data_IF_274483380640
#
_entry.id   IF_274483380640
#
_cell.length_a   1.000
_cell.length_b   1.000
_cell.length_c   1.000
_cell.angle_alpha   90.00
_cell.angle_beta   90.00
_cell.angle_gamma   90.00
#
_symmetry.space_group_name_H-M   'P 1'
#
loop_
_entity.id
_entity.type
_entity.pdbx_description
1 polymer ?
#
# COMPACT_ATOMS: atom_id res chain seq x y z
N UNK A 1 -4.28 -39.79 -21.11
CA UNK A 1 -3.26 -38.96 -20.47
C UNK A 1 -4.25 -38.10 -19.34
N UNK A 2 -5.38 -37.22 -20.12
CA UNK A 2 -5.72 -36.33 -19.24
C UNK A 2 -6.35 -36.82 -17.77
N UNK A 3 -6.63 -38.30 -17.57
CA UNK A 3 -7.19 -38.53 -16.54
C UNK A 3 -6.47 -38.40 -15.20
N UNK A 4 -5.08 -38.84 -15.26
CA UNK A 4 -4.02 -38.81 -14.35
C UNK A 4 -3.17 -37.22 -14.31
N UNK A 5 -3.48 -35.96 -15.04
CA UNK A 5 -3.34 -34.64 -14.82
C UNK A 5 -4.72 -34.44 -14.01
N UNK A 6 -6.05 -34.63 -13.98
CA UNK A 6 -6.71 -34.46 -12.88
C UNK A 6 -7.02 -34.60 -11.42
N UNK A 7 -6.37 -36.07 -11.46
CA UNK A 7 -5.63 -36.67 -10.19
C UNK A 7 -4.28 -35.49 -9.37
N UNK A 8 -3.52 -35.52 -10.54
CA UNK A 8 -2.45 -34.79 -9.97
C UNK A 8 -2.78 -32.99 -9.47
N UNK A 9 -3.92 -32.16 -10.60
CA UNK A 9 -4.48 -30.92 -9.90
C UNK A 9 -4.85 -31.18 -8.60
N UNK A 10 -5.44 -32.07 -7.92
CA UNK A 10 -6.13 -32.41 -6.67
C UNK A 10 -4.77 -32.28 -5.45
N UNK A 11 -3.32 -32.43 -5.30
CA UNK A 11 -2.40 -32.28 -4.94
C UNK A 11 -1.83 -30.39 -4.46
N UNK A 12 -2.55 -29.67 -5.36
CA UNK A 12 -2.06 -28.12 -5.81
C UNK A 12 -2.25 -27.34 -4.16
N UNK A 13 -3.73 -27.99 -3.37
CA UNK A 13 -4.32 -27.29 -2.76
C UNK A 13 -3.17 -27.14 -1.46
N UNK A 14 -2.08 -28.03 -0.96
CA UNK A 14 -2.10 -28.40 0.45
C UNK A 14 -0.78 -26.70 0.80
N UNK A 15 0.21 -26.86 -0.49
CA UNK A 15 0.92 -25.81 -0.13
C UNK A 15 1.35 -24.55 -0.08
N UNK A 16 0.17 -23.42 0.28
CA UNK A 16 0.18 -22.19 0.06
C UNK A 16 -0.62 -21.40 0.69
N UNK A 17 -0.33 -21.06 2.22
CA UNK A 17 -1.04 -20.30 3.14
C UNK A 17 0.32 -19.07 3.52
N UNK A 18 0.19 -18.20 3.11
CA UNK A 18 -0.18 -16.65 4.19
C UNK A 18 -0.01 -15.33 3.27
N UNK A 19 -0.67 -15.01 2.85
CA UNK A 19 -0.76 -13.69 2.39
C UNK A 19 -0.69 -11.83 2.86
N UNK A 20 -0.06 -12.07 4.26
CA UNK A 20 0.02 -10.84 5.02
C UNK A 20 1.31 -10.12 4.74
N UNK A 21 2.16 -11.22 4.44
CA UNK A 21 3.64 -9.88 4.54
C UNK A 21 4.15 -9.89 3.12
N UNK A 22 3.43 -9.99 1.93
CA UNK A 22 3.68 -9.19 0.52
C UNK A 22 3.22 -7.66 0.42
N UNK A 23 2.39 -7.16 0.86
CA UNK A 23 1.92 -5.68 1.02
C UNK A 23 2.69 -4.93 1.55
N UNK A 24 3.36 -5.48 2.99
CA UNK A 24 3.84 -4.36 3.89
C UNK A 24 5.41 -4.26 3.47
N UNK A 25 5.81 -4.88 2.26
CA UNK A 25 7.12 -4.71 1.97
C UNK A 25 7.03 -3.27 1.00
N UNK A 26 6.42 -3.30 0.03
CA UNK A 26 5.84 -2.66 -0.81
C UNK A 26 5.36 -1.75 -0.27
N UNK A 27 4.33 -0.99 0.65
CA UNK A 27 4.03 -0.28 0.97
C UNK A 27 4.75 0.44 2.24
N UNK A 28 5.87 -0.59 3.22
CA UNK A 28 7.11 0.51 3.48
C UNK A 28 7.85 0.63 2.56
N UNK A 29 8.57 0.31 1.20
CA UNK A 29 9.28 1.42 0.17
C UNK A 29 8.57 2.59 -0.04
N UNK A 30 6.80 2.56 -0.33
CA UNK A 30 6.06 3.56 -0.43
C UNK A 30 5.91 4.35 0.73
N UNK A 31 5.48 3.87 1.28
CA UNK A 31 5.33 5.19 3.07
C UNK A 31 6.46 5.15 3.36
N UNK A 32 7.89 4.80 2.72
CA UNK A 32 9.51 5.66 3.07
C UNK A 32 9.57 6.63 2.08
N UNK A 33 8.55 6.36 0.51
CA UNK A 33 8.83 7.47 0.04
C UNK A 33 8.12 8.45 0.07
N UNK A 34 6.88 8.23 0.75
CA UNK A 34 6.03 8.84 1.19
C UNK A 34 6.33 9.88 2.82
N UNK A 35 7.19 9.40 3.19
CA UNK A 35 7.86 9.64 4.32
C UNK A 35 9.02 10.10 4.03
N UNK A 36 9.41 10.46 3.26
CA UNK A 36 10.37 11.84 2.35
C UNK A 36 9.14 12.48 2.27
N UNK A 37 7.73 12.24 1.52
CA UNK A 37 7.49 13.35 1.35
C UNK A 37 6.55 14.35 2.72
N UNK A 38 6.04 13.33 3.54
CA UNK A 38 5.55 13.61 5.23
C UNK A 38 6.92 14.12 5.48
N UNK A 39 8.01 14.11 5.28
CA UNK A 39 9.21 14.60 6.63
C UNK A 39 9.70 15.98 5.19
N UNK A 40 8.92 15.76 4.22
CA UNK A 40 9.04 17.20 3.08
C UNK A 40 8.03 18.15 3.82
N UNK A 41 6.94 17.58 3.62
CA UNK A 41 5.62 18.50 4.74
C UNK A 41 6.52 19.32 6.04
N UNK A 42 6.69 18.26 6.66
CA UNK A 42 7.34 18.17 7.89
C UNK A 42 8.59 19.24 8.15
N UNK A 43 9.41 18.88 7.08
CA UNK A 43 10.20 19.97 6.42
C UNK A 43 9.85 21.21 5.91
N UNK A 44 8.75 21.66 5.39
CA UNK A 44 7.89 23.02 5.34
C UNK A 44 7.20 23.50 5.89
N UNK A 45 6.34 22.58 7.10
CA UNK A 45 6.17 22.99 8.28
C UNK A 45 7.32 23.69 9.20
N UNK A 46 8.12 22.88 9.16
CA UNK A 46 10.13 23.12 9.93
C UNK A 46 10.28 24.45 9.13
N UNK A 47 10.19 24.91 7.75
CA UNK A 47 10.86 25.77 6.98
C UNK A 47 10.01 27.41 7.39
N UNK A 48 8.15 26.99 7.51
CA UNK A 48 7.80 28.15 7.98
C UNK A 48 7.68 27.79 9.87
N UNK A 49 8.12 27.23 10.24
CA UNK A 49 8.81 27.47 11.44
C UNK A 49 10.31 28.48 11.65
N UNK A 50 10.91 28.51 10.65
CA UNK A 50 11.94 29.48 10.50
C UNK A 50 12.21 30.52 9.45
N UNK A 51 10.98 31.14 9.23
CA UNK A 51 10.42 32.29 8.39
C UNK A 51 10.29 33.33 9.95
N UNK A 52 11.16 34.47 9.61
CA UNK A 52 10.84 35.40 10.49
C UNK A 52 9.87 36.18 10.69
N UNK A 53 9.23 35.89 11.50
CA UNK A 53 7.75 36.39 11.80
C UNK A 53 7.96 38.09 11.77
N UNK A 54 8.69 38.45 10.48
CA UNK A 54 8.41 40.26 10.89
C UNK A 54 7.03 40.80 10.95
N UNK A 55 6.68 41.15 12.19
CA UNK A 55 5.85 42.03 12.63
C UNK A 55 5.13 41.87 13.71
N UNK A 56 5.70 42.94 15.01
CA UNK A 56 5.24 42.79 16.73
C UNK A 56 4.79 41.77 17.14
N UNK A 57 5.79 41.48 18.53
CA UNK A 57 6.36 42.33 19.42
C UNK A 57 7.26 41.48 20.10
N UNK A 58 8.20 42.33 20.48
CA UNK A 58 9.02 41.53 21.50
C UNK A 58 8.86 40.62 22.26
N UNK A 59 9.31 39.46 22.10
CA UNK A 59 9.18 38.47 23.31
C UNK A 59 10.48 37.84 23.52
N UNK A 60 11.27 38.20 24.45
CA UNK A 60 12.76 37.91 24.73
C UNK A 60 12.57 36.47 24.65
N UNK A 61 14.37 36.28 24.48
CA UNK A 61 14.75 34.48 24.41
C UNK A 61 15.07 34.12 25.19
N UNK A 62 14.37 34.44 26.29
CA UNK A 62 14.64 33.83 27.93
C UNK A 62 13.53 32.95 28.32
N UNK A 63 12.25 32.74 27.65
CA UNK A 63 11.37 31.93 28.10
C UNK A 63 11.62 30.55 27.17
N UNK A 64 12.37 30.06 26.73
CA UNK A 64 12.69 28.58 26.17
C UNK A 64 12.78 27.75 26.99
N UNK A 65 12.95 27.96 28.50
CA UNK A 65 13.23 26.57 29.68
C UNK A 65 12.28 26.25 30.30
N UNK A 66 11.09 27.36 30.71
CA UNK A 66 10.36 27.02 31.60
C UNK A 66 8.68 27.16 31.49
N UNK A 67 8.59 26.13 30.21
CA UNK A 67 7.10 25.79 30.39
C UNK A 67 6.35 24.92 31.44
N UNK A 68 6.30 25.70 32.39
CA UNK A 68 5.57 25.67 33.43
C UNK A 68 3.94 24.37 33.50
N UNK A 69 3.86 23.51 34.27
CA UNK A 69 2.88 22.23 33.76
C UNK A 69 1.63 23.18 34.27
N UNK A 70 1.77 23.96 35.41
CA UNK A 70 -0.03 24.79 35.90
C UNK A 70 -0.11 25.33 34.88
N UNK A 71 0.69 26.45 33.62
CA UNK A 71 0.21 27.63 32.98
C UNK A 71 -0.42 26.19 31.67
N UNK A 72 -0.38 25.07 31.33
CA UNK A 72 -1.23 24.54 30.42
C UNK A 72 -2.20 24.41 31.26
N UNK A 73 -2.62 24.04 32.25
CA UNK A 73 -3.30 23.36 33.10
C UNK A 73 -4.41 24.61 32.68
N UNK A 74 -4.30 25.74 33.61
CA UNK A 74 -4.91 27.24 33.24
C UNK A 74 -5.22 28.09 31.81
N UNK A 75 -4.16 26.91 30.72
CA UNK A 75 -4.81 27.69 29.52
C UNK A 75 -5.85 26.67 29.04
N UNK A 76 -6.03 25.12 29.30
CA UNK A 76 -7.33 24.35 28.88
C UNK A 76 -8.33 24.84 29.74
N UNK A 77 -8.38 25.09 31.05
CA UNK A 77 -9.34 25.97 31.56
C UNK A 77 -10.22 27.20 30.63
N UNK A 78 -9.05 28.06 30.74
CA UNK A 78 -9.58 29.01 30.30
C UNK A 78 -10.56 28.91 28.90
N UNK A 79 -9.68 27.79 27.47
CA UNK A 79 -10.54 27.77 26.69
C UNK A 79 -12.31 26.58 27.04
N UNK A 80 -12.00 26.13 28.54
CA UNK A 80 -13.38 25.97 28.58
C UNK A 80 -14.22 26.81 29.21
N UNK A 81 -13.93 28.06 29.65
CA UNK A 81 -14.92 29.04 30.48
C UNK A 81 -15.10 30.42 29.53
N UNK A 82 -14.00 31.18 28.81
CA UNK A 82 -13.86 32.46 28.23
C UNK A 82 -14.65 33.07 27.30
N UNK A 83 -14.76 33.56 26.97
CA UNK A 83 -15.35 34.73 25.70
C UNK A 83 -14.40 34.71 24.34
N UNK A 84 -14.99 34.49 23.39
CA UNK A 84 -14.38 34.31 21.99
C UNK A 84 -13.18 34.69 21.65
N UNK A 85 -13.02 36.11 21.94
CA UNK A 85 -11.52 36.96 21.63
C UNK A 85 -10.26 36.32 22.55
N UNK A 86 -10.94 36.49 23.87
CA UNK A 86 -9.52 35.63 24.65
C UNK A 86 -8.78 33.99 24.31
N UNK A 87 -9.97 33.44 23.68
CA UNK A 87 -10.01 32.12 23.19
C UNK A 87 -8.93 31.20 22.14
N UNK A 88 -8.97 32.79 21.17
CA UNK A 88 -7.99 32.39 20.22
C UNK A 88 -6.64 32.43 20.39
N UNK A 89 -6.23 33.49 21.76
CA UNK A 89 -5.03 33.72 21.90
C UNK A 89 -4.37 32.60 22.57
N UNK A 90 -5.57 32.09 23.64
CA UNK A 90 -5.16 30.41 24.38
C UNK A 90 -4.31 29.37 23.56
N UNK A 91 -5.76 29.72 21.97
CA UNK A 91 -5.45 28.48 21.39
C UNK A 91 -4.13 28.83 20.71
N UNK A 92 -3.24 29.90 20.28
CA UNK A 92 -2.15 29.93 19.52
C UNK A 92 -0.93 29.75 20.79
N UNK A 93 -0.77 30.55 21.73
CA UNK A 93 -0.50 29.96 22.68
C UNK A 93 0.34 28.85 22.91
N UNK A 94 -1.26 27.83 22.92
CA UNK A 94 -1.10 26.10 23.11
C UNK A 94 -0.57 25.55 21.83
N UNK A 95 -1.04 26.10 20.66
CA UNK A 95 -0.24 26.06 19.19
C UNK A 95 1.23 25.81 19.12
N UNK A 96 1.77 26.98 20.02
CA UNK A 96 3.18 27.31 19.86
C UNK A 96 3.97 26.21 21.14
N UNK A 97 3.15 25.84 22.09
CA UNK A 97 3.79 25.05 23.41
C UNK A 97 3.19 23.58 22.43
N UNK A 98 2.64 23.16 21.49
CA UNK A 98 2.54 22.08 21.13
C UNK A 98 3.22 21.89 19.99
N UNK A 99 3.74 22.78 19.10
CA UNK A 99 4.89 23.01 18.22
C UNK A 99 6.18 23.09 18.44
N UNK A 100 6.35 23.49 19.89
CA UNK A 100 7.64 23.99 20.18
C UNK A 100 8.50 22.52 20.74
N UNK A 101 7.59 21.55 21.81
CA UNK A 101 7.86 21.21 22.96
C UNK A 101 8.53 19.70 22.58
N UNK A 102 9.08 19.03 22.92
CA UNK A 102 9.72 17.68 23.15
C UNK A 102 8.53 17.28 24.14
N UNK A 103 7.50 17.85 24.95
CA UNK A 103 6.68 17.39 25.94
C UNK A 103 6.01 16.34 25.39
N UNK A 104 5.43 15.08 25.89
CA UNK A 104 5.55 14.31 25.57
C UNK A 104 3.63 14.18 25.37
N UNK A 105 3.06 14.20 24.65
CA UNK A 105 1.68 13.82 23.95
C UNK A 105 0.72 13.12 25.22
N UNK A 106 0.89 12.47 25.82
CA UNK A 106 -0.17 12.27 26.97
C UNK A 106 -0.40 12.99 27.90
N UNK A 107 0.18 13.99 28.56
CA UNK A 107 0.03 14.83 29.32
C UNK A 107 -1.13 15.46 28.83
N UNK A 108 -1.26 16.33 27.90
CA UNK A 108 -1.93 16.91 26.83
C UNK A 108 -3.07 16.62 27.25
N UNK A 109 -3.31 14.94 26.54
CA UNK A 109 -4.48 13.99 26.92
C UNK A 109 -5.16 14.47 28.14
N UNK A 110 -4.33 13.43 28.87
CA UNK A 110 -4.58 13.73 30.51
C UNK A 110 -5.32 14.83 30.99
N UNK A 111 -5.45 16.30 30.32
CA UNK A 111 -5.39 17.39 30.76
C UNK A 111 -6.82 17.55 30.13
N UNK A 112 -7.66 17.05 29.53
CA UNK A 112 -8.64 17.00 28.13
C UNK A 112 -8.65 17.74 27.54
N UNK A 113 -7.09 18.18 26.90
CA UNK A 113 -7.26 19.26 25.62
C UNK A 113 -7.87 18.95 24.67
N UNK A 114 -7.83 17.49 24.06
CA UNK A 114 -8.58 17.13 22.79
C UNK A 114 -10.21 17.26 22.72
N UNK A 115 -11.01 16.89 24.20
CA UNK A 115 -12.15 17.04 24.17
C UNK A 115 -12.50 18.83 23.99
N UNK A 116 -12.05 19.30 24.45
CA UNK A 116 -12.21 21.08 24.65
C UNK A 116 -11.58 21.27 23.21
N UNK A 117 -11.15 21.08 22.72
CA UNK A 117 -10.79 21.72 21.14
C UNK A 117 -11.61 20.97 20.29
N UNK A 118 -11.85 20.06 20.32
CA UNK A 118 -13.48 19.32 19.95
C UNK A 118 -14.69 19.84 20.01
N UNK A 119 -14.63 20.44 20.99
CA UNK A 119 -16.05 21.30 22.00
C UNK A 119 -16.01 22.33 21.30
N UNK A 120 -14.87 23.23 21.17
CA UNK A 120 -14.28 24.72 20.69
C UNK A 120 -14.93 24.62 19.09
N UNK A 121 -14.12 23.18 18.06
CA UNK A 121 -14.59 23.30 16.74
C UNK A 121 -16.13 23.38 16.70
N UNK A 122 -16.71 22.63 17.08
CA UNK A 122 -17.93 22.17 17.34
C UNK A 122 -18.99 24.10 17.72
N UNK A 123 -18.83 24.27 18.98
CA UNK A 123 -19.31 25.81 18.99
C UNK A 123 -18.67 26.87 18.80
N UNK A 124 -17.84 27.26 17.98
CA UNK A 124 -17.21 28.42 17.72
C UNK A 124 -17.61 28.61 16.03
N UNK A 125 -18.23 29.77 15.91
CA UNK A 125 -18.28 30.67 14.60
C UNK A 125 -17.37 31.25 14.08
N UNK A 126 -16.01 31.76 14.98
CA UNK A 126 -14.69 32.01 14.50
C UNK A 126 -13.48 31.08 13.78
N UNK A 127 -13.69 31.31 12.52
CA UNK A 127 -12.45 30.64 11.52
C UNK A 127 -11.61 30.44 12.07
N UNK A 128 -10.34 31.49 13.11
CA UNK A 128 -8.80 30.86 13.00
C UNK A 128 -8.79 30.38 14.51
N UNK A 129 -10.28 30.22 15.32
CA UNK A 129 -10.42 29.18 16.40
C UNK A 129 -10.85 28.02 15.88
N UNK A 130 -11.11 27.53 14.53
CA UNK A 130 -11.72 26.27 14.32
C UNK A 130 -10.56 25.75 13.15
N UNK A 131 -9.55 26.18 13.11
CA UNK A 131 -8.42 25.90 12.36
C UNK A 131 -7.23 26.22 13.00
N UNK A 132 -6.33 26.97 13.87
CA UNK A 132 -5.87 26.36 15.21
C UNK A 132 -5.92 25.58 15.80
N UNK A 133 -7.17 25.35 16.05
CA UNK A 133 -7.88 24.36 17.59
C UNK A 133 -7.57 23.11 16.32
N UNK A 134 -7.79 22.63 14.91
CA UNK A 134 -7.40 21.67 13.86
C UNK A 134 -6.12 21.51 14.18
N UNK A 135 -5.09 22.20 13.62
CA UNK A 135 -3.66 22.67 14.19
C UNK A 135 -3.26 21.64 14.77
N UNK A 136 -3.75 22.12 15.74
CA UNK A 136 -3.28 21.33 17.58
C UNK A 136 -3.42 19.88 17.32
N UNK A 137 -5.17 19.56 16.80
CA UNK A 137 -5.17 17.84 17.21
C UNK A 137 -4.57 17.01 16.17
N UNK A 138 -4.53 18.00 14.56
CA UNK A 138 -3.02 16.98 13.63
C UNK A 138 -2.14 17.04 14.39
N UNK A 139 -0.98 17.87 14.88
CA UNK A 139 -0.08 17.77 15.52
C UNK A 139 -0.34 16.92 16.80
N UNK A 140 -0.72 16.79 17.62
CA UNK A 140 -1.18 15.73 18.60
C UNK A 140 -1.53 14.37 17.75
N UNK A 141 -2.28 13.80 16.54
CA UNK A 141 -2.62 12.65 15.79
C UNK A 141 -1.04 12.38 15.10
N UNK A 142 -0.41 13.17 14.75
CA UNK A 142 0.99 12.74 14.12
C UNK A 142 1.66 11.94 14.62
N UNK A 143 1.83 12.03 16.31
CA UNK A 143 2.13 10.76 17.51
C UNK A 143 2.07 9.70 16.98
N UNK A 144 2.93 8.66 18.37
CA UNK A 144 2.27 7.33 18.38
C UNK A 144 1.06 7.09 18.22
N UNK A 145 0.73 5.46 18.50
CA UNK A 145 -0.47 5.10 17.83
C UNK A 145 -1.66 5.12 19.05
N UNK A 146 -0.86 4.99 20.19
CA UNK A 146 -1.89 5.83 21.64
C UNK A 146 -3.08 6.86 21.37
N UNK A 147 -2.66 8.04 20.81
CA UNK A 147 -3.21 9.00 20.62
C UNK A 147 -4.04 8.63 19.59
N UNK A 148 -4.14 8.03 18.59
CA UNK A 148 -4.90 7.52 17.49
C UNK A 148 -6.09 6.90 18.33
N UNK A 149 -6.49 6.38 19.26
CA UNK A 149 -7.00 5.27 19.73
C UNK A 149 -7.77 6.17 20.77
N UNK A 150 -7.59 7.94 21.34
CA UNK A 150 -8.01 8.52 22.10
C UNK A 150 -8.54 9.45 21.35
N UNK A 151 -8.50 9.63 20.17
CA UNK A 151 -9.44 10.78 19.48
C UNK A 151 -10.46 9.67 18.54
N UNK A 152 -10.29 8.32 17.93
CA UNK A 152 -11.14 7.50 17.92
C UNK A 152 -12.21 7.43 19.36
N UNK A 153 -12.24 7.01 20.69
CA UNK A 153 -12.77 7.18 21.47
C UNK A 153 -13.24 8.18 21.78
N UNK A 154 -13.13 9.37 21.36
CA UNK A 154 -14.04 10.61 21.70
C UNK A 154 -15.08 11.26 20.58
N UNK A 155 -15.06 10.03 19.99
CA UNK A 155 -15.98 10.59 18.32
C UNK A 155 -15.03 11.57 17.59
N UNK A 156 -13.70 11.58 17.62
CA UNK A 156 -13.57 13.20 16.63
C UNK A 156 -13.45 12.54 15.56
N UNK A 157 -13.95 11.39 14.98
CA UNK A 157 -14.41 10.88 13.31
C UNK A 157 -15.38 11.92 13.32
N UNK A 158 -16.62 11.43 13.94
CA UNK A 158 -17.75 11.79 13.79
C UNK A 158 -18.17 13.52 13.39
N UNK A 159 -16.88 13.97 14.44
CA UNK A 159 -17.24 15.64 13.95
C UNK A 159 -16.61 16.26 13.15
N UNK A 160 -15.46 16.03 12.76
CA UNK A 160 -15.20 15.87 11.74
C UNK A 160 -15.47 15.85 10.13
N UNK A 161 -16.47 14.42 10.85
CA UNK A 161 -17.10 13.83 9.13
C UNK A 161 -18.30 15.07 9.50
N UNK A 162 -19.08 15.41 10.35
CA UNK A 162 -20.33 17.09 10.19
C UNK A 162 -19.65 18.24 10.00
N UNK A 163 -18.20 18.37 9.94
CA UNK A 163 -17.66 19.41 9.43
C UNK A 163 -17.66 19.40 7.96
N UNK A 164 -17.19 18.46 7.20
CA UNK A 164 -17.69 18.16 5.98
C UNK A 164 -19.01 17.52 5.40
N UNK A 165 -19.65 17.43 6.17
CA UNK A 165 -20.89 17.19 5.82
C UNK A 165 -21.87 18.05 5.64
N UNK A 166 -21.85 19.34 7.33
CA UNK A 166 -22.54 20.06 6.97
C UNK A 166 -22.91 21.10 5.27
N UNK A 167 -24.82 20.38 5.59
CA UNK A 167 -24.88 20.95 3.66
C UNK A 167 -25.10 22.34 3.98
N UNK A 168 -24.50 23.10 4.58
CA UNK A 168 -24.88 24.54 4.70
C UNK A 168 -24.17 25.12 3.45
N UNK A 169 -24.65 25.93 2.45
CA UNK A 169 -23.86 26.11 0.74
C UNK A 169 -23.11 27.78 1.59
N UNK A 170 -23.41 28.37 2.61
CA UNK A 170 -22.86 29.53 3.17
C UNK A 170 -21.82 29.92 3.57
N UNK A 171 -21.42 27.92 4.84
CA UNK A 171 -20.62 27.91 5.68
C UNK A 171 -19.09 26.84 4.43
N UNK A 172 -19.85 25.94 3.51
CA UNK A 172 -19.55 25.77 2.48
C UNK A 172 -19.18 27.37 2.03
N UNK A 173 -18.81 27.60 0.65
CA UNK A 173 -17.97 29.39 0.14
C UNK A 173 -17.88 30.42 1.52
N UNK A 174 -17.99 30.52 2.86
CA UNK A 174 -17.48 31.63 3.77
C UNK A 174 -16.39 31.15 4.31
N UNK A 175 -16.20 29.49 4.85
CA UNK A 175 -14.45 29.10 4.96
C UNK A 175 -13.69 28.99 3.32
N UNK A 176 -14.44 28.76 2.56
CA UNK A 176 -13.93 28.77 1.30
C UNK A 176 -13.72 29.99 0.83
N UNK A 177 -13.74 31.09 1.22
CA UNK A 177 -13.31 32.28 0.74
C UNK A 177 -12.22 33.22 1.32
N UNK A 178 -11.74 32.75 2.34
CA UNK A 178 -10.36 33.68 3.31
C UNK A 178 -9.13 33.56 4.30
N UNK A 179 -9.11 31.86 4.72
CA UNK A 179 -8.01 31.17 4.99
C UNK A 179 -7.68 30.65 4.02
N UNK A 180 -6.35 30.25 3.55
CA UNK A 180 -5.94 28.99 2.89
C UNK A 180 -6.97 27.54 2.79
N UNK A 181 -8.36 27.76 2.60
CA UNK A 181 -8.94 26.37 2.60
C UNK A 181 -8.07 25.47 2.64
N UNK A 182 -7.46 25.36 1.86
CA UNK A 182 -6.79 24.37 0.66
C UNK A 182 -5.54 23.29 2.19
N UNK A 183 -5.33 24.39 2.72
CA UNK A 183 -4.55 24.24 3.84
C UNK A 183 -5.48 23.31 5.27
N UNK A 184 -6.15 23.55 5.43
CA UNK A 184 -7.87 23.25 6.50
C UNK A 184 -7.73 22.08 6.10
N UNK A 185 -8.17 21.64 4.81
CA UNK A 185 -8.67 20.57 4.03
C UNK A 185 -7.39 19.37 4.05
N UNK A 186 -6.25 19.86 4.18
CA UNK A 186 -4.78 18.89 3.78
C UNK A 186 -4.87 18.71 5.41
N UNK A 187 -5.41 19.37 6.42
CA UNK A 187 -4.58 19.05 7.60
C UNK A 187 -5.99 17.79 8.12
N UNK A 188 -7.06 18.35 7.29
CA UNK A 188 -8.14 17.09 8.33
C UNK A 188 -8.25 15.94 7.17
N UNK A 189 -7.60 15.93 6.02
CA UNK A 189 -7.92 14.71 5.22
C UNK A 189 -6.35 13.65 5.86
N UNK A 190 -5.63 14.70 5.96
CA UNK A 190 -4.23 13.85 6.45
C UNK A 190 -4.54 13.49 8.36
N UNK A 191 -5.48 13.72 8.89
CA UNK A 191 -5.87 13.41 9.85
C UNK A 191 -6.68 12.16 9.67
N UNK A 192 -7.59 11.82 9.07
CA UNK A 192 -8.32 11.16 8.56
C UNK A 192 -8.27 9.84 7.77
N UNK A 193 -6.86 10.39 7.19
CA UNK A 193 -5.89 8.96 7.07
C UNK A 193 -5.54 8.14 7.74
N UNK A 194 -4.59 8.87 8.88
CA UNK A 194 -4.27 8.46 9.96
C UNK A 194 -4.97 7.60 11.22
N UNK A 195 -6.54 7.72 10.80
CA UNK A 195 -7.43 7.20 11.72
C UNK A 195 -7.61 6.13 10.98
N UNK A 196 -7.41 6.06 10.10
CA UNK A 196 -7.61 4.68 8.58
C UNK A 196 -7.14 4.04 8.89
N UNK A 197 -5.75 4.28 8.97
CA UNK A 197 -4.40 3.29 8.74
C UNK A 197 -4.33 2.71 10.14
N UNK A 198 -4.67 3.29 11.24
CA UNK A 198 -4.67 2.02 12.39
C UNK A 198 -5.43 -0.07 11.71
N UNK A 199 -4.55 -0.61 13.05
CA UNK A 199 -4.77 -1.86 12.47
C UNK A 199 -6.40 -2.00 12.72
N UNK A 200 -7.48 -1.57 13.47
CA UNK A 200 -8.39 -1.37 13.85
C UNK A 200 -9.32 -0.87 12.72
N UNK A 201 -10.57 -1.43 12.13
CA UNK A 201 -11.32 -1.07 11.25
C UNK A 201 -11.80 0.09 12.12
N UNK A 202 -12.29 1.52 12.35
CA UNK A 202 -13.03 2.46 12.55
C UNK A 202 -14.04 2.05 12.31
N UNK A 203 -15.74 1.88 13.32
CA UNK A 203 -16.70 1.40 13.17
C UNK A 203 -17.59 1.40 11.54
N UNK A 204 -17.62 0.36 11.29
CA UNK A 204 -17.89 -0.01 10.02
C UNK A 204 -19.77 1.01 9.49
N UNK A 205 -19.94 1.51 10.50
CA UNK A 205 -21.21 2.51 10.50
C UNK A 205 -20.73 4.01 9.59
N UNK A 206 -19.56 4.26 9.75
CA UNK A 206 -18.92 5.31 9.71
C UNK A 206 -18.42 5.33 8.26
N UNK A 207 -18.00 4.39 7.50
CA UNK A 207 -17.11 4.02 6.37
C UNK A 207 -17.86 4.55 5.00
N UNK A 208 -19.08 4.28 5.12
CA UNK A 208 -19.91 4.66 3.77
C UNK A 208 -19.97 6.67 3.40
N UNK A 209 -20.04 7.24 5.28
CA UNK A 209 -19.89 9.20 4.75
C UNK A 209 -18.40 8.88 4.26
N UNK A 210 -17.07 7.99 4.70
CA UNK A 210 -16.33 8.48 4.55
C UNK A 210 -15.38 7.79 3.19
N UNK A 211 -16.27 7.19 2.84
CA UNK A 211 -15.94 6.99 1.15
C UNK A 211 -16.06 8.30 0.59
N UNK A 212 -17.00 8.55 0.62
CA UNK A 212 -17.67 9.79 -0.73
C UNK A 212 -16.71 10.90 -0.10
N UNK A 213 -16.26 11.42 1.05
CA UNK A 213 -14.91 12.21 1.26
C UNK A 213 -13.45 12.12 0.83
N UNK A 214 -12.82 10.74 0.71
CA UNK A 214 -11.96 10.29 -0.23
C UNK A 214 -12.19 10.49 -1.72
N UNK A 215 -13.27 10.04 -1.95
CA UNK A 215 -13.64 9.92 -3.75
C UNK A 215 -13.85 11.69 -3.70
N UNK A 216 -14.02 12.13 -3.57
CA UNK A 216 -13.81 13.75 -3.24
C UNK A 216 -12.78 14.41 -3.08
N UNK A 217 -11.91 13.65 -2.24
CA UNK A 217 -10.68 14.29 -2.54
C UNK A 217 -9.68 13.89 -4.20
N UNK A 218 -9.77 12.56 -4.33
CA UNK A 218 -9.61 12.06 -5.82
C UNK A 218 -9.62 12.61 -6.77
N UNK A 219 -10.98 13.83 -6.98
CA UNK A 219 -11.52 14.44 -7.85
C UNK A 219 -10.81 15.80 -7.72
N UNK A 220 -10.16 15.93 -7.12
CA UNK A 220 -9.90 17.49 -6.27
C UNK A 220 -8.86 17.74 -7.78
N UNK A 221 -8.28 19.03 -7.68
CA UNK A 221 -7.10 19.47 -8.44
C UNK A 221 -5.59 19.66 -7.60
N UNK A 222 -5.61 19.90 -6.01
CA UNK A 222 -4.78 19.78 -5.60
C UNK A 222 -4.09 18.11 -5.34
N UNK A 223 -3.00 17.83 -5.67
CA UNK A 223 -1.84 17.06 -5.52
C UNK A 223 -1.60 16.61 -4.17
N UNK A 224 -1.42 17.13 -2.88
CA UNK A 224 -2.09 17.04 -1.70
C UNK A 224 -3.34 16.06 -1.51
N UNK A 225 -4.22 16.69 -1.96
CA UNK A 225 -5.78 15.93 -1.53
C UNK A 225 -6.23 14.86 -2.29
N UNK A 226 -5.27 14.51 -3.34
CA UNK A 226 -5.67 13.46 -4.01
C UNK A 226 -4.42 12.21 -3.96
N UNK A 227 -3.82 12.42 -3.26
CA UNK A 227 -2.71 11.65 -2.72
C UNK A 227 -3.44 11.15 -1.38
N UNK A 228 -3.66 11.70 -0.44
CA UNK A 228 -4.26 11.69 0.71
C UNK A 228 -5.88 10.64 0.70
N UNK A 229 -6.49 11.27 -0.52
CA UNK A 229 -7.84 10.31 -0.90
C UNK A 229 -7.30 8.74 -1.60
N UNK A 230 -6.43 9.29 -2.60
CA UNK A 230 -5.88 7.31 -2.66
C UNK A 230 -5.76 6.57 -1.81
N UNK A 231 -4.94 7.23 -0.44
CA UNK A 231 -4.78 6.34 0.68
C UNK A 231 -5.69 5.95 1.52
N UNK A 232 -6.70 7.21 1.43
CA UNK A 232 -7.58 6.67 2.51
C UNK A 232 -8.62 5.56 1.50
N UNK A 233 -8.91 5.61 0.30
CA UNK A 233 -9.51 4.88 -0.35
C UNK A 233 -8.79 3.19 -0.31
N UNK A 234 -7.53 3.34 -0.28
CA UNK A 234 -7.10 1.87 -0.33
C UNK A 234 -7.19 1.67 1.24
N UNK A 235 -7.15 2.41 2.31
CA UNK A 235 -6.92 1.69 3.48
C UNK A 235 -8.59 1.18 4.08
N UNK A 236 -9.63 1.47 3.48
CA UNK A 236 -11.19 0.95 3.41
C UNK A 236 -11.17 0.14 2.20
N UNK A 237 -10.51 0.12 1.51
CA UNK A 237 -10.85 -1.24 0.30
C UNK A 237 -10.20 -2.60 0.53
N UNK A 238 -9.68 -2.56 2.24
CA UNK A 238 -9.22 -4.05 2.77
C UNK A 238 -9.99 -4.72 2.57
N UNK A 239 -11.37 -4.80 2.83
CA UNK A 239 -12.45 -5.43 2.83
C UNK A 239 -13.38 -5.86 1.09
N UNK A 240 -13.82 -6.75 0.95
CA UNK A 240 -14.20 -7.22 -0.40
C UNK A 240 -15.93 -5.92 -0.67
N UNK A 241 -16.40 -6.08 0.44
CA UNK A 241 -17.61 -5.54 0.27
C UNK A 241 -17.22 -3.87 0.10
N UNK A 242 -16.36 -3.05 0.56
CA UNK A 242 -16.01 -1.71 0.16
C UNK A 242 -15.36 -1.98 -1.14
N UNK A 243 -14.57 -2.28 -1.90
CA UNK A 243 -14.47 -2.60 -3.34
C UNK A 243 -15.54 -2.41 -4.05
N UNK A 244 -16.91 -3.08 -3.73
CA UNK A 244 -17.42 -2.95 -4.54
C UNK A 244 -18.23 -1.68 -4.12
N UNK A 245 -18.34 -1.22 -3.54
CA UNK A 245 -18.71 0.33 -3.17
C UNK A 245 -17.95 1.28 -3.88
N UNK A 246 -16.36 1.29 -4.18
CA UNK A 246 -15.73 1.97 -5.04
C UNK A 246 -15.99 2.06 -6.15
N UNK A 247 -16.69 1.00 -6.62
CA UNK A 247 -16.91 0.54 -8.07
C UNK A 247 -18.33 0.99 -8.23
N UNK A 248 -19.37 0.98 -7.50
CA UNK A 248 -20.35 1.64 -7.51
C UNK A 248 -20.18 3.05 -7.72
N UNK A 249 -19.93 3.49 -7.04
CA UNK A 249 -19.54 5.32 -7.07
C UNK A 249 -18.36 6.08 -8.36
N UNK A 250 -18.48 4.89 -9.14
CA UNK A 250 -17.76 4.73 -10.56
C UNK A 250 -16.29 5.83 -10.46
N UNK A 251 -15.53 5.20 -9.34
CA UNK A 251 -14.13 5.77 -9.09
C UNK A 251 -13.33 5.46 -10.30
N UNK A 252 -13.32 4.24 -10.97
CA UNK A 252 -12.51 3.59 -11.69
C UNK A 252 -11.94 4.17 -12.75
N UNK A 253 -12.89 5.13 -13.58
CA UNK A 253 -11.94 6.02 -14.74
C UNK A 253 -11.14 7.07 -13.80
N UNK A 254 -11.63 7.74 -13.05
CA UNK A 254 -11.08 8.63 -12.50
C UNK A 254 -9.61 8.23 -11.96
N UNK A 255 -9.67 7.11 -11.14
CA UNK A 255 -8.36 6.16 -10.98
C UNK A 255 -7.16 6.28 -12.00
N UNK A 256 -8.21 5.23 -13.12
CA UNK A 256 -7.07 5.50 -14.58
C UNK A 256 -6.47 6.48 -15.19
N UNK A 257 -7.47 7.69 -15.05
CA UNK A 257 -7.36 8.87 -15.37
C UNK A 257 -5.54 9.75 -14.35
N UNK A 258 -5.86 9.35 -13.12
CA UNK A 258 -5.06 9.85 -12.42
C UNK A 258 -3.45 8.36 -12.42
N UNK A 259 -3.97 6.90 -12.91
CA UNK A 259 -2.41 6.32 -13.15
C UNK A 259 -1.92 7.17 -14.13
N UNK A 260 -2.34 8.00 -15.36
CA UNK A 260 -1.55 8.78 -16.64
C UNK A 260 -1.28 10.00 -15.47
N UNK A 261 -1.67 9.98 -14.70
CA UNK A 261 -0.95 11.47 -14.72
C UNK A 261 0.49 11.97 -14.82
N UNK A 262 1.12 13.13 -14.88
CA UNK A 262 2.65 13.41 -15.17
C UNK A 262 3.36 13.44 -13.91
N UNK A 263 2.85 13.89 -12.82
CA UNK A 263 3.19 13.16 -11.63
C UNK A 263 3.36 11.98 -10.98
N UNK A 264 4.35 11.35 -11.15
CA UNK A 264 4.85 10.40 -10.58
C UNK A 264 4.08 10.12 -9.16
N UNK A 265 4.22 11.21 -8.27
CA UNK A 265 3.64 10.76 -6.97
C UNK A 265 2.34 10.36 -6.81
N UNK A 266 1.70 10.92 -7.75
CA UNK A 266 -0.19 10.57 -8.00
C UNK A 266 -0.22 9.32 -8.53
N UNK A 267 0.28 8.95 -9.96
CA UNK A 267 0.50 7.30 -10.33
C UNK A 267 0.66 6.64 -9.45
N UNK A 268 1.82 6.89 -8.37
CA UNK A 268 2.06 6.02 -7.20
C UNK A 268 0.84 5.51 -6.52
N UNK A 269 0.70 6.76 -6.12
CA UNK A 269 -0.67 6.74 -4.91
C UNK A 269 -2.09 5.89 -5.45
N UNK A 270 -2.42 5.58 -6.46
CA UNK A 270 -3.19 4.94 -7.32
C UNK A 270 -3.44 3.58 -7.72
N UNK A 271 -1.73 2.79 -7.56
CA UNK A 271 -1.43 1.35 -7.64
C UNK A 271 -1.96 0.13 -6.39
N UNK A 272 -1.86 1.52 -4.78
CA UNK A 272 -2.24 0.53 -3.82
C UNK A 272 -3.65 0.07 -4.03
N UNK A 273 -4.58 0.82 -4.37
CA UNK A 273 -5.95 0.50 -4.26
C UNK A 273 -6.39 -0.20 -5.88
N UNK A 274 -5.57 -0.02 -6.89
CA UNK A 274 -5.56 -1.48 -8.09
C UNK A 274 -5.18 -2.82 -7.34
N UNK A 275 -4.31 -2.69 -6.59
CA UNK A 275 -3.56 -4.18 -5.77
C UNK A 275 -5.01 -4.12 -5.04
N UNK A 276 -5.11 -3.52 -4.15
CA UNK A 276 -7.03 -4.32 -3.12
C UNK A 276 -8.06 -4.48 -4.27
N UNK A 277 -8.38 -4.14 -5.39
CA UNK A 277 -9.13 -4.43 -6.19
C UNK A 277 -8.27 -5.65 -7.04
N UNK A 278 -7.78 -5.74 -7.08
CA UNK A 278 -7.13 -7.32 -8.00
C UNK A 278 -6.88 -8.12 -6.84
N UNK A 279 -6.85 -8.17 -5.98
CA UNK A 279 -6.87 -8.97 -5.01
C UNK A 279 -7.84 -10.08 -4.56
N UNK A 280 -9.13 -8.75 -5.29
CA UNK A 280 -10.50 -9.45 -4.29
C UNK A 280 -11.12 -10.65 -5.45
N UNK A 281 -12.42 -10.62 -5.00
CA UNK A 281 -13.09 -11.98 -5.61
C UNK A 281 -13.34 -11.78 -6.96
N UNK A 282 -13.19 -13.18 -7.44
CA UNK A 282 -13.00 -12.93 -9.13
C UNK A 282 -14.18 -12.00 -9.86
N UNK A 283 -14.64 -12.12 -9.75
CA UNK A 283 -15.65 -10.70 -9.99
C UNK A 283 -14.99 -9.51 -10.41
N UNK A 284 -14.01 -8.94 -9.32
CA UNK A 284 -13.26 -7.55 -9.19
C UNK A 284 -12.35 -7.76 -10.16
N UNK A 285 -11.65 -9.02 -10.58
CA UNK A 285 -10.53 -9.36 -11.10
C UNK A 285 -11.00 -9.10 -12.94
N UNK A 286 -12.05 -10.19 -13.04
CA UNK A 286 -13.01 -9.91 -14.15
C UNK A 286 -13.40 -8.52 -14.61
N UNK A 287 -13.82 -7.67 -13.73
CA UNK A 287 -13.68 -6.17 -14.03
C UNK A 287 -12.72 -5.27 -14.52
N UNK A 288 -11.57 -5.50 -13.62
CA UNK A 288 -10.60 -4.85 -14.23
C UNK A 288 -9.88 -5.41 -15.44
N UNK A 289 -9.81 -6.83 -15.93
CA UNK A 289 -9.32 -7.19 -16.87
C UNK A 289 -10.38 -6.62 -18.10
N UNK A 290 -11.94 -6.48 -18.21
CA UNK A 290 -12.86 -6.12 -19.14
C UNK A 290 -11.92 -4.52 -19.23
N UNK A 291 -11.95 -3.87 -18.24
CA UNK A 291 -11.79 -2.81 -18.46
C UNK A 291 -10.45 -2.44 -18.98
N UNK A 292 -9.39 -3.17 -19.40
CA UNK A 292 -8.48 -3.28 -20.08
C UNK A 292 -7.00 -2.67 -18.99
N UNK A 293 -7.38 -3.43 -18.27
CA UNK A 293 -6.04 -2.91 -16.88
C UNK A 293 -4.45 -3.12 -17.22
N UNK A 294 -4.67 -4.20 -18.42
CA UNK A 294 -3.36 -4.97 -18.84
C UNK A 294 -2.51 -4.14 -19.44
N UNK A 295 -3.53 -3.05 -20.65
CA UNK A 295 -3.07 -2.07 -21.19
C UNK A 295 -2.53 -1.15 -20.65
N UNK A 296 -3.30 -0.62 -19.86
CA UNK A 296 -2.80 0.75 -19.10
C UNK A 296 -1.58 0.33 -18.38
N UNK A 297 -1.46 -0.83 -17.52
CA UNK A 297 -0.45 -0.75 -16.62
C UNK A 297 0.80 -0.68 -17.26
N UNK A 298 0.70 -1.28 -19.14
CA UNK A 298 2.23 -1.09 -19.58
C UNK A 298 2.28 0.31 -20.01
N UNK A 299 1.04 0.74 -20.45
CA UNK A 299 1.22 2.05 -20.93
C UNK A 299 1.99 2.94 -19.56
N UNK A 300 1.45 2.96 -18.47
CA UNK A 300 1.76 3.53 -17.26
C UNK A 300 3.75 3.15 -16.78
N UNK A 301 3.48 1.75 -17.04
CA UNK A 301 5.32 1.59 -16.94
C UNK A 301 5.83 2.33 -17.93
N UNK A 302 5.78 2.30 -19.27
CA UNK A 302 6.58 2.21 -20.18
C UNK A 302 6.76 3.95 -20.18
N UNK A 303 5.90 4.86 -19.74
CA UNK A 303 5.96 6.06 -19.48
C UNK A 303 7.16 6.50 -18.28
N UNK A 304 7.29 5.79 -17.20
CA UNK A 304 7.97 6.06 -16.39
C UNK A 304 9.30 5.50 -15.93
N UNK A 305 9.02 4.14 -16.53
CA UNK A 305 10.33 3.06 -16.91
C UNK A 305 11.25 3.04 -15.02
N UNK A 306 10.44 2.54 -14.05
CA UNK A 306 10.48 3.20 -12.92
C UNK A 306 10.25 1.71 -11.57
N UNK A 307 11.17 1.35 -10.93
CA UNK A 307 10.99 -0.19 -9.98
C UNK A 307 9.79 0.06 -9.55
N UNK A 308 9.56 1.31 -8.53
CA UNK A 308 8.07 1.09 -7.76
C UNK A 308 7.10 0.85 -8.54
N UNK A 309 7.09 1.00 -10.04
CA UNK A 309 6.02 1.02 -10.96
C UNK A 309 5.78 -0.34 -11.02
N UNK A 310 6.90 -0.77 -11.42
CA UNK A 310 6.71 -2.19 -12.53
C UNK A 310 6.88 -3.23 -10.71
N UNK A 311 7.27 -2.73 -9.61
CA UNK A 311 7.21 -3.58 -8.28
C UNK A 311 5.37 -3.67 -8.30
N UNK A 312 4.31 -2.94 -8.16
CA UNK A 312 2.81 -2.59 -8.22
C UNK A 312 2.42 -3.24 -9.37
N UNK A 313 3.21 -3.00 -10.69
CA UNK A 313 2.43 -3.63 -11.81
C UNK A 313 2.44 -5.50 -11.33
N UNK A 314 3.72 -5.94 -11.15
CA UNK A 314 3.84 -7.21 -11.07
C UNK A 314 2.78 -8.07 -9.63
N UNK A 315 2.75 -7.00 -8.62
CA UNK A 315 1.85 -7.48 -7.33
C UNK A 315 0.29 -7.48 -8.21
N UNK A 316 -0.25 -6.60 -8.81
CA UNK A 316 -1.20 -6.76 -9.47
C UNK A 316 -1.23 -7.84 -10.45
N UNK A 317 -0.93 -8.05 -11.44
CA UNK A 317 -0.70 -9.01 -12.08
C UNK A 317 -0.31 -10.72 -11.28
N UNK A 318 0.08 -10.46 -10.41
CA UNK A 318 0.29 -11.64 -9.31
C UNK A 318 -0.85 -11.63 -8.74
N UNK A 319 -1.73 -11.09 -8.19
CA UNK A 319 -2.86 -11.21 -7.60
C UNK A 319 -3.96 -11.50 -8.99
N UNK A 320 -4.54 -10.78 -10.21
CA UNK A 320 -4.83 -11.12 -11.17
C UNK A 320 -4.56 -12.92 -11.92
N UNK A 321 -3.43 -13.35 -11.79
CA UNK A 321 -2.61 -14.68 -11.80
C UNK A 321 -3.76 -15.48 -10.66
N UNK A 322 -3.91 -15.13 -9.75
CA UNK A 322 -4.18 -16.03 -8.35
C UNK A 322 -6.24 -16.02 -9.28
N UNK A 323 -6.63 -16.20 -10.57
CA UNK A 323 -7.86 -16.32 -11.05
C UNK A 323 -8.47 -17.43 -11.65
N UNK A 324 -9.18 -17.52 -12.59
CA UNK A 324 -9.72 -18.56 -13.50
C UNK A 324 -9.05 -18.51 -14.20
N UNK A 325 -8.74 -19.84 -15.22
CA UNK A 325 -8.11 -20.12 -16.08
C UNK A 325 -8.15 -19.27 -17.59
N UNK A 326 -9.45 -18.93 -17.30
CA UNK A 326 -9.64 -17.60 -18.71
C UNK A 326 -8.79 -16.53 -18.18
N UNK A 327 -8.90 -16.03 -17.08
CA UNK A 327 -8.43 -14.54 -16.75
C UNK A 327 -6.59 -15.07 -16.64
N UNK A 328 -5.96 -16.09 -16.59
CA UNK A 328 -5.25 -16.47 -16.46
C UNK A 328 -4.27 -16.66 -17.94
N UNK A 329 -5.46 -16.93 -18.87
CA UNK A 329 -5.02 -16.63 -20.18
C UNK A 329 -4.90 -15.38 -20.79
N UNK A 330 -5.44 -14.28 -20.12
CA UNK A 330 -5.68 -12.87 -21.08
C UNK A 330 -4.25 -12.32 -19.96
N UNK A 331 -3.45 -12.71 -19.16
CA UNK A 331 -2.56 -12.29 -18.69
C UNK A 331 -1.07 -13.12 -19.48
N UNK A 332 -1.20 -14.28 -19.97
CA UNK A 332 -0.33 -14.95 -20.35
C UNK A 332 -0.45 -14.24 -21.93
N UNK A 333 -1.56 -14.30 -22.66
CA UNK A 333 -1.44 -13.34 -24.04
C UNK A 333 -1.10 -11.89 -23.85
N UNK A 334 -0.89 -10.94 -22.80
CA UNK A 334 -0.54 -9.77 -22.43
C UNK A 334 1.20 -9.81 -22.61
N UNK A 335 1.69 -8.51 -23.28
CA UNK A 335 2.87 -8.18 -22.85
C UNK A 335 3.53 -7.59 -21.71
N UNK A 336 2.44 -7.88 -20.93
CA UNK A 336 3.48 -7.43 -19.30
C UNK A 336 3.70 -8.86 -18.70
N UNK A 337 3.73 -9.99 -19.20
CA UNK A 337 4.43 -10.66 -18.13
C UNK A 337 5.67 -10.84 -18.95
N UNK A 338 5.83 -10.71 -20.53
CA UNK A 338 7.17 -10.91 -20.79
C UNK A 338 7.79 -9.48 -20.60
N UNK A 339 6.97 -8.18 -20.35
CA UNK A 339 8.01 -6.82 -19.88
C UNK A 339 8.75 -7.56 -18.45
N UNK A 340 7.41 -8.19 -17.90
CA UNK A 340 7.89 -8.31 -16.29
C UNK A 340 9.56 -9.09 -16.58
N UNK A 341 9.47 -10.61 -17.06
CA UNK A 341 10.79 -11.10 -17.36
C UNK A 341 11.67 -10.52 -17.88
N UNK A 342 11.69 -9.82 -19.23
CA UNK A 342 12.77 -8.67 -19.72
C UNK A 342 13.18 -7.65 -18.72
N UNK A 343 12.30 -7.20 -17.71
CA UNK A 343 12.95 -6.11 -16.91
C UNK A 343 13.76 -6.81 -15.71
N UNK A 344 13.22 -8.20 -15.32
CA UNK A 344 14.06 -8.95 -14.36
C UNK A 344 15.52 -9.61 -14.72
N UNK A 345 15.34 -9.84 -16.26
CA UNK A 345 16.75 -9.81 -16.13
C UNK A 345 18.11 -8.62 -16.72
N UNK A 346 17.31 -7.92 -17.39
CA UNK A 346 17.77 -6.57 -17.54
C UNK A 346 18.39 -5.39 -16.72
N UNK A 347 17.75 -5.35 -16.31
CA UNK A 347 17.48 -3.68 -15.03
C UNK A 347 17.29 -3.55 -13.61
N UNK A 348 15.96 -4.97 -13.03
CA UNK A 348 15.95 -4.82 -11.88
C UNK A 348 15.46 -5.98 -11.05
N UNK A 349 16.91 -7.33 -11.75
CA UNK A 349 17.21 -7.97 -11.07
C UNK A 349 17.79 -8.34 -9.61
N UNK A 350 17.83 -7.03 -9.26
CA UNK A 350 18.14 -6.84 -7.66
C UNK A 350 17.20 -6.78 -6.74
N UNK A 351 16.00 -6.17 -6.93
CA UNK A 351 14.64 -6.01 -6.34
C UNK A 351 14.10 -7.16 -6.25
N UNK A 352 14.36 -7.30 -5.28
CA UNK A 352 13.60 -8.79 -4.54
C UNK A 352 12.29 -8.48 -4.38
N UNK A 353 11.63 -7.62 -4.65
CA UNK A 353 9.80 -6.92 -4.64
C UNK A 353 9.28 -7.83 -5.68
N UNK A 354 10.10 -7.53 -6.98
CA UNK A 354 9.59 -7.73 -8.12
C UNK A 354 9.53 -9.24 -8.28
N UNK A 355 11.18 -9.84 -7.77
CA UNK A 355 11.21 -11.50 -8.28
C UNK A 355 10.24 -12.06 -6.93
N UNK A 356 9.89 -11.67 -5.77
CA UNK A 356 9.11 -12.02 -5.11
C UNK A 356 7.82 -12.09 -5.74
N UNK A 357 7.11 -11.24 -6.64
CA UNK A 357 5.62 -11.31 -7.29
C UNK A 357 5.45 -12.08 -8.33
N UNK A 358 6.65 -11.71 -9.49
CA UNK A 358 7.14 -13.39 -10.37
C UNK A 358 7.20 -14.50 -9.79
N UNK A 359 7.89 -14.95 -9.07
CA UNK A 359 7.75 -16.05 -8.32
C UNK A 359 6.26 -16.62 -8.10
N UNK A 360 5.45 -15.54 -7.50
CA UNK A 360 3.51 -15.70 -7.46
C UNK A 360 3.06 -15.82 -8.69
N UNK A 361 3.36 -15.17 -9.39
CA UNK A 361 2.55 -15.49 -10.57
C UNK A 361 3.18 -16.68 -11.24
N UNK A 362 4.14 -17.16 -11.47
CA UNK A 362 4.77 -18.68 -11.96
C UNK A 362 3.46 -19.22 -10.89
N UNK A 363 3.86 -19.32 -9.90
CA UNK A 363 3.15 -20.54 -8.94
C UNK A 363 1.72 -20.24 -9.49
N UNK A 364 0.99 -19.04 -9.39
CA UNK A 364 -0.33 -18.78 -9.18
C UNK A 364 -0.48 -20.15 -10.68
N UNK A 365 -0.02 -19.26 -12.08
CA UNK A 365 0.03 -20.39 -13.10
C UNK A 365 0.23 -21.51 -13.18
N UNK A 366 0.86 -22.16 -12.59
CA UNK A 366 1.25 -23.78 -11.86
C UNK A 366 -0.22 -24.21 -11.21
N UNK A 367 -0.73 -23.31 -10.52
CA UNK A 367 -1.45 -24.12 -9.75
C UNK A 367 -2.99 -23.65 -10.11
N UNK A 368 -3.50 -22.88 -10.84
CA UNK A 368 -4.85 -22.35 -11.35
C UNK A 368 -5.20 -22.60 -13.33
N UNK A 369 -3.63 -23.03 -13.89
CA UNK A 369 -3.98 -22.52 -15.42
C UNK A 369 -3.50 -23.59 -16.17
N UNK A 370 -3.59 -23.68 -16.93
CA UNK A 370 -3.88 -24.85 -18.02
C UNK A 370 -2.59 -25.36 -18.18
N UNK A 371 -2.67 -26.60 -18.93
CA UNK A 371 -0.90 -27.34 -19.73
C UNK A 371 -0.47 -26.13 -20.32
N UNK A 372 -1.24 -25.53 -21.55
CA UNK A 372 -0.74 -24.51 -22.91
C UNK A 372 -0.47 -23.48 -22.25
N UNK A 373 -1.11 -23.54 -20.44
CA UNK A 373 -0.78 -22.00 -20.10
C UNK A 373 1.06 -22.15 -19.54
N UNK A 374 1.26 -23.27 -18.75
CA UNK A 374 2.29 -23.81 -18.96
C UNK A 374 3.44 -23.93 -19.46
N UNK A 375 3.28 -24.34 -20.85
CA UNK A 375 4.46 -24.18 -21.98
C UNK A 375 4.42 -22.89 -22.43
N UNK A 376 3.24 -22.61 -22.99
CA UNK A 376 3.62 -20.56 -23.08
C UNK A 376 4.34 -20.16 -21.62
N UNK A 377 4.54 -20.30 -20.60
CA UNK A 377 5.50 -19.58 -19.76
C UNK A 377 6.63 -20.40 -19.84
N UNK A 378 7.28 -21.62 -20.32
CA UNK A 378 8.33 -22.01 -20.40
C UNK A 378 9.49 -21.68 -21.61
N UNK A 379 8.04 -21.21 -22.51
CA UNK A 379 8.47 -20.61 -24.28
C UNK A 379 8.98 -19.43 -23.56
N UNK A 380 8.08 -18.69 -23.26
CA UNK A 380 8.81 -17.02 -22.60
C UNK A 380 10.21 -16.90 -21.82
N UNK A 381 10.81 -18.18 -21.26
CA UNK A 381 11.94 -18.28 -20.93
C UNK A 381 11.88 -18.25 -19.56
N UNK A 382 10.38 -18.22 -18.42
CA UNK A 382 10.67 -18.57 -16.97
C UNK A 382 11.93 -19.46 -16.64
N UNK A 383 12.26 -20.55 -17.41
CA UNK A 383 12.95 -21.56 -16.42
C UNK A 383 14.03 -20.61 -16.35
N UNK A 384 15.22 -19.82 -17.21
CA UNK A 384 16.48 -19.21 -17.00
C UNK A 384 15.81 -18.12 -16.15
N UNK A 385 15.06 -17.39 -16.33
CA UNK A 385 14.78 -16.86 -15.05
C UNK A 385 14.58 -17.24 -13.61
N UNK A 386 14.09 -17.96 -13.37
CA UNK A 386 13.86 -18.54 -12.14
C UNK A 386 15.77 -19.35 -11.63
N UNK A 387 16.39 -19.67 -12.81
CA UNK A 387 17.43 -20.25 -12.32
C UNK A 387 18.42 -19.06 -11.62
N UNK A 388 18.43 -18.00 -12.92
CA UNK A 388 18.77 -17.00 -12.00
C UNK A 388 18.52 -15.54 -10.68
N UNK A 389 16.93 -15.88 -10.50
CA UNK A 389 16.21 -15.86 -9.34
C UNK A 389 16.42 -16.15 -7.91
N UNK A 390 16.46 -17.72 -8.18
CA UNK A 390 16.90 -18.57 -6.68
C UNK A 390 18.06 -18.02 -6.16
N UNK A 391 18.87 -17.54 -6.98
CA UNK A 391 19.99 -17.10 -6.86
C UNK A 391 19.88 -15.99 -5.08
N UNK A 392 19.23 -15.37 -4.94
CA UNK A 392 18.97 -14.67 -3.84
C UNK A 392 19.17 -15.20 -2.24
N UNK A 393 19.14 -14.02 -1.43
CA UNK A 393 19.62 -14.28 -0.04
C UNK A 393 17.58 -14.55 0.33
N UNK A 394 16.66 -13.66 -0.16
CA UNK A 394 15.75 -13.93 0.55
C UNK A 394 14.74 -15.47 0.12
N UNK A 395 14.82 -16.30 1.76
CA UNK A 395 14.39 -17.42 1.83
C UNK A 395 12.96 -17.62 1.16
N UNK A 396 12.12 -16.87 1.07
CA UNK A 396 10.89 -16.97 0.67
C UNK A 396 10.96 -17.26 -1.25
N UNK A 397 11.81 -16.36 -1.79
CA UNK A 397 11.89 -16.00 -3.08
C UNK A 397 12.62 -18.01 -3.06
N UNK A 398 13.82 -17.94 -2.63
CA UNK A 398 14.27 -19.56 -2.64
C UNK A 398 13.23 -20.52 -2.77
N UNK A 399 12.71 -20.09 -1.41
CA UNK A 399 11.48 -21.86 -1.63
C UNK A 399 10.70 -21.60 -2.67
N UNK A 400 10.30 -20.38 -2.89
CA UNK A 400 9.18 -20.09 -3.88
C UNK A 400 9.59 -20.55 -5.12
N UNK A 401 10.81 -20.04 -5.30
CA UNK A 401 11.76 -21.03 -6.91
C UNK A 401 11.82 -22.68 -6.59
N UNK A 402 12.00 -22.72 -5.42
CA UNK A 402 12.24 -24.87 -5.46
C UNK A 402 10.74 -25.26 -5.49
N UNK A 403 9.39 -24.14 -5.14
CA UNK A 403 8.46 -24.83 -5.30
C UNK A 403 8.15 -25.34 -6.75
N UNK A 404 8.53 -24.16 -7.59
CA UNK A 404 8.27 -23.82 -9.44
C UNK A 404 9.27 -25.19 -9.68
N UNK A 405 10.34 -25.40 -9.79
CA UNK A 405 10.95 -26.80 -9.86
C UNK A 405 10.46 -28.10 -9.73
N UNK A 406 9.83 -27.78 -8.22
CA UNK A 406 9.63 -29.27 -8.06
C UNK A 406 8.03 -29.62 -8.95
N UNK A 407 7.31 -28.51 -9.35
CA UNK A 407 5.86 -28.72 -9.62
C UNK A 407 6.51 -28.72 -11.30
N UNK A 408 6.89 -28.22 -11.92
CA UNK A 408 7.27 -28.47 -13.45
C UNK A 408 7.85 -29.68 -13.51
N UNK A 409 8.80 -30.16 -12.48
CA UNK A 409 9.26 -31.27 -13.15
C UNK A 409 8.24 -32.26 -12.78
N UNK A 410 7.67 -32.39 -12.09
CA UNK A 410 6.54 -33.15 -12.12
C UNK A 410 5.66 -33.71 -12.24
N UNK A 411 5.07 -32.40 -13.02
CA UNK A 411 3.92 -32.34 -13.96
C UNK A 411 4.16 -32.66 -15.55
N UNK A 412 5.41 -32.14 -16.12
CA UNK A 412 6.00 -32.16 -17.58
C UNK A 412 6.82 -33.93 -17.51
N UNK A 413 7.11 -34.71 -16.29
CA UNK A 413 7.92 -36.36 -16.70
C UNK A 413 9.02 -35.97 -17.72
N UNK A 414 8.96 -35.01 -18.38
CA UNK A 414 9.92 -34.63 -19.57
C UNK A 414 11.20 -34.32 -19.56
N UNK A 415 12.04 -34.78 -20.33
CA UNK A 415 13.37 -34.73 -20.27
C UNK A 415 13.86 -33.31 -20.47
N UNK A 416 12.66 -32.58 -21.57
CA UNK A 416 13.17 -31.28 -21.62
C UNK A 416 13.25 -30.60 -20.67
N UNK A 417 12.61 -30.14 -20.03
CA UNK A 417 12.42 -29.19 -19.00
C UNK A 417 13.72 -29.40 -18.00
N UNK A 418 14.18 -30.93 -17.80
CA UNK A 418 15.14 -31.18 -17.20
C UNK A 418 16.44 -30.37 -18.00
N UNK A 419 16.02 -30.99 -19.30
CA UNK A 419 17.77 -30.27 -19.78
C UNK A 419 17.89 -28.87 -20.03
N UNK A 420 16.50 -28.16 -19.61
CA UNK A 420 16.49 -26.93 -19.79
C UNK A 420 17.09 -26.13 -18.89
N UNK A 421 16.68 -27.00 -17.66
CA UNK A 421 17.38 -26.51 -16.00
C UNK A 421 18.45 -26.72 -15.76
N UNK A 422 19.17 -27.82 -16.27
CA UNK A 422 20.66 -28.18 -16.54
C UNK A 422 21.59 -27.39 -17.38
N UNK A 423 21.35 -26.79 -18.77
CA UNK A 423 21.48 -25.99 -19.50
C UNK A 423 21.81 -24.68 -18.51
N UNK A 424 20.96 -24.20 -17.67
CA UNK A 424 20.99 -22.75 -16.86
C UNK A 424 21.27 -23.07 -15.34
N UNK A 425 22.26 -24.44 -15.29
CA UNK A 425 22.80 -24.02 -13.85
C UNK A 425 22.19 -24.65 -12.74
N UNK A 426 20.98 -24.92 -13.27
CA UNK A 426 19.99 -24.97 -12.26
C UNK A 426 20.24 -26.20 -11.47
N UNK A 427 20.71 -26.98 -11.85
CA UNK A 427 21.19 -28.65 -11.04
C UNK A 427 22.01 -28.03 -10.29
N UNK A 428 23.15 -27.58 -10.39
CA UNK A 428 24.06 -27.54 -9.60
C UNK A 428 23.68 -26.17 -8.03
N UNK A 429 22.66 -25.41 -8.76
CA UNK A 429 22.17 -24.66 -7.70
C UNK A 429 21.29 -25.07 -6.63
N UNK A 430 20.36 -25.94 -6.79
CA UNK A 430 19.51 -26.95 -6.05
C UNK A 430 20.37 -27.79 -5.35
N UNK A 431 21.42 -28.50 -5.56
CA UNK A 431 22.34 -29.03 -4.88
C UNK A 431 23.50 -28.24 -4.22
N UNK A 432 23.61 -27.45 -4.19
CA UNK A 432 24.12 -26.48 -3.14
C UNK A 432 23.21 -26.08 -2.56
N UNK A 433 21.75 -26.09 -2.51
CA UNK A 433 20.88 -25.26 -1.50
C UNK A 433 20.73 -26.77 -0.40
N UNK A 434 20.86 -27.85 -0.77
CA UNK A 434 20.10 -28.87 0.12
C UNK A 434 21.49 -29.26 1.23
N UNK A 435 22.47 -28.10 1.27
CA UNK A 435 22.88 -27.66 2.78
C UNK A 435 22.31 -26.55 3.63
N UNK A 436 21.25 -26.10 3.24
CA UNK A 436 20.91 -24.83 3.36
C UNK A 436 20.44 -24.56 5.02
N UNK A 437 20.91 -23.46 5.27
CA UNK A 437 20.50 -23.24 7.46
C UNK A 437 18.77 -23.60 7.51
N UNK A 438 17.96 -23.27 6.57
CA UNK A 438 16.67 -23.59 6.67
C UNK A 438 16.06 -24.70 6.48
N UNK A 439 15.32 -25.48 6.81
CA UNK A 439 15.20 -27.18 6.63
C UNK A 439 14.24 -27.59 5.95
N UNK A 440 13.46 -26.27 5.37
CA UNK A 440 12.14 -26.34 4.36
C UNK A 440 12.78 -26.52 3.07
N UNK A 441 14.19 -25.24 3.09
CA UNK A 441 14.97 -25.08 1.35
C UNK A 441 15.77 -26.68 1.41
N UNK A 442 16.53 -26.97 2.03
CA UNK A 442 17.34 -28.52 2.14
C UNK A 442 16.16 -29.45 2.10
N UNK A 443 15.55 -29.68 2.64
CA UNK A 443 14.30 -30.54 2.26
C UNK A 443 13.34 -30.61 1.20
N UNK A 444 13.07 -29.64 0.46
CA UNK A 444 12.68 -29.77 -0.83
C UNK A 444 13.45 -29.59 -2.00
N UNK A 445 14.84 -29.14 -2.01
CA UNK A 445 15.99 -29.31 -2.58
C UNK A 445 16.46 -30.90 -3.20
N UNK A 446 16.45 -31.24 -1.78
CA UNK A 446 16.54 -33.22 -1.70
C UNK A 446 15.62 -33.93 -2.38
N UNK A 447 14.46 -33.48 -2.54
CA UNK A 447 13.07 -33.67 -3.01
C UNK A 447 13.35 -33.73 -4.50
N UNK A 448 13.94 -32.83 -5.16
CA UNK A 448 13.93 -32.06 -6.27
C UNK A 448 14.64 -32.88 -7.06
N UNK A 449 16.45 -33.32 -6.27
CA UNK A 449 17.31 -33.85 -6.85
C UNK A 449 16.59 -35.07 -6.97
N UNK A 450 16.13 -36.12 -6.26
CA UNK A 450 15.55 -37.29 -6.38
C UNK A 450 14.46 -37.35 -7.78
N UNK A 451 13.85 -36.48 -7.73
CA UNK A 451 12.96 -36.52 -9.21
C UNK A 451 13.74 -36.09 -10.18
N UNK A 452 15.06 -35.18 -10.45
CA UNK A 452 16.02 -35.15 -11.66
C UNK A 452 16.81 -36.18 -12.17
N UNK A 453 17.12 -37.20 -11.34
CA UNK A 453 17.86 -38.54 -11.08
C UNK A 453 17.16 -39.21 -11.53
N UNK A 454 15.65 -39.75 -11.40
CA UNK A 454 14.80 -40.18 -11.51
C UNK A 454 14.70 -40.27 -13.23
N UNK A 455 13.92 -39.08 -13.59
CA UNK A 455 13.82 -38.17 -15.20
C UNK A 455 15.32 -38.56 -15.82
N UNK A 456 16.04 -38.45 -15.46
CA UNK A 456 17.45 -38.68 -16.28
C UNK A 456 17.49 -40.60 -16.27
N UNK A 457 17.70 -41.26 -15.06
CA UNK A 457 17.62 -42.84 -15.22
C UNK A 457 16.28 -43.00 -16.30
N UNK A 458 15.10 -42.71 -16.50
CA UNK A 458 14.40 -43.01 -17.33
C UNK A 458 14.62 -42.84 -18.73
N UNK A 459 14.99 -42.20 -19.20
CA UNK A 459 15.58 -41.18 -20.79
C UNK A 459 16.37 -41.97 -20.98
N UNK A 460 18.08 -42.30 -19.90
CA UNK A 460 18.48 -43.60 -20.37
C UNK A 460 17.81 -45.00 -20.37
N UNK A 461 17.17 -45.37 -19.77
CA UNK A 461 16.91 -46.86 -20.20
C UNK A 461 15.75 -46.52 -21.72
N UNK A 462 15.14 -45.34 -22.18
CA UNK A 462 14.60 -45.59 -23.62
C UNK A 462 15.37 -45.18 -24.49
N UNK A 463 16.75 -44.61 -24.42
CA UNK A 463 17.36 -44.27 -25.64
C UNK A 463 18.82 -45.83 -25.59
N UNK A 464 18.52 -46.61 -24.84
CA UNK A 464 18.93 -47.73 -24.57
C UNK A 464 18.18 -48.91 -25.42
N UNK A 465 17.32 -48.98 -25.27
CA UNK A 465 15.88 -49.69 -25.23
C UNK A 465 15.24 -49.55 -27.67
N UNK A 466 15.63 -48.13 -27.68
CA UNK A 466 15.98 -47.92 -29.18
C UNK A 466 17.11 -48.23 -30.25
#
# INVERSE_FOLDING_TARGET
MSKNFQRKLCLRKKLHKKTSDRENSILKRVENTFAISNRLRHNLIQQRRREPILQSTDLNTTQKNNINFGCIQQMIQNLKYKQNNQVLDTILELKEIVLISETPSPYFLQLGLVQTLIQKIKTSKNEDIIENSLDILINISTGLSEYIQILDGNNAQNIFLKLLSHNNPHIQSKIFEKCCLIEIIKNISFLLLNLFRTTFPPDLSIVPDVIDIFCSFVLSDEISLIIDGCWGIFYITKFDSQIDKILELNMYPALIKLLHNESLRITISVFPILSNISKGEQRHKQFLLNNKILDELEKTFHRYNNQVVLSYVSLIISNLANGTEAQIGEIIDSKLLTLIIENIQEKYGKIDAIKKEFTVIVLNVLENGTFQHITNLIEKGVIELICQVIQTIDQQIIYNCLQIFYIIIKLNENYYIVNQIEKYRGFEIVNELTNHKNTLIATLSQKILQNFNKCLNEQIKQDIEH
#
